data_IF_949169432963
#
_entry.id   IF_949169432963
#
_cell.length_a   1.000
_cell.length_b   1.000
_cell.length_c   1.000
_cell.angle_alpha   90.00
_cell.angle_beta   90.00
_cell.angle_gamma   90.00
#
_symmetry.space_group_name_H-M   'P 1'
#
loop_
_entity.id
_entity.type
_entity.pdbx_description
1 polymer ?
#
# COMPACT_ATOMS: atom_id res chain seq x y z
N UNK A 1 -23.52 -9.29 -6.46
CA UNK A 1 -24.02 -9.44 -8.35
C UNK A 1 -22.96 -10.81 -8.68
N UNK A 2 -23.19 -11.91 -8.62
CA UNK A 2 -21.93 -13.17 -9.02
C UNK A 2 -22.21 -13.30 -10.45
N UNK A 3 -20.32 -13.60 -10.79
CA UNK A 3 -20.66 -13.37 -12.31
C UNK A 3 -20.82 -14.98 -13.12
N UNK A 4 -21.85 -15.21 -13.53
CA UNK A 4 -22.23 -16.07 -13.66
C UNK A 4 -21.68 -17.16 -14.58
N UNK A 5 -20.73 -17.55 -14.65
CA UNK A 5 -19.58 -18.21 -15.91
C UNK A 5 -20.21 -19.30 -15.45
N UNK A 6 -20.95 -20.02 -16.40
CA UNK A 6 -21.25 -21.60 -16.27
C UNK A 6 -20.72 -22.42 -17.14
N UNK A 7 -19.14 -21.81 -17.49
CA UNK A 7 -18.03 -22.88 -18.31
C UNK A 7 -16.71 -22.31 -17.82
N UNK A 8 -16.40 -21.77 -17.22
CA UNK A 8 -15.41 -21.83 -16.29
C UNK A 8 -13.91 -21.48 -17.19
N UNK A 9 -14.44 -21.55 -18.67
CA UNK A 9 -13.63 -21.42 -20.11
C UNK A 9 -13.41 -20.36 -20.24
N UNK A 10 -14.41 -19.38 -19.79
CA UNK A 10 -14.43 -17.25 -20.43
C UNK A 10 -13.74 -16.77 -19.29
N UNK A 11 -13.43 -16.96 -18.11
CA UNK A 11 -12.93 -16.14 -17.18
C UNK A 11 -11.95 -17.29 -16.01
N UNK A 12 -11.14 -17.36 -16.53
CA UNK A 12 -9.77 -18.21 -15.99
C UNK A 12 -9.41 -17.09 -14.23
N UNK A 13 -9.10 -17.63 -13.32
CA UNK A 13 -8.59 -17.09 -12.18
C UNK A 13 -7.24 -15.90 -12.56
N UNK A 14 -6.46 -16.32 -13.24
CA UNK A 14 -5.25 -15.35 -13.52
C UNK A 14 -5.47 -14.52 -14.80
N UNK A 15 -7.12 -14.72 -14.93
CA UNK A 15 -7.35 -13.38 -16.42
C UNK A 15 -8.28 -12.26 -15.10
N UNK A 16 -8.70 -13.15 -14.28
CA UNK A 16 -9.41 -12.15 -13.20
C UNK A 16 -8.16 -11.33 -12.49
N UNK A 17 -7.17 -11.77 -12.18
CA UNK A 17 -6.06 -11.64 -11.35
C UNK A 17 -5.51 -10.10 -12.25
N UNK A 18 -5.47 -10.22 -13.04
CA UNK A 18 -4.76 -8.74 -14.34
C UNK A 18 -5.95 -8.27 -13.63
N UNK A 19 -7.30 -8.15 -14.05
CA UNK A 19 -8.03 -7.24 -13.31
C UNK A 19 -8.40 -6.46 -11.94
N UNK A 20 -7.78 -7.59 -10.80
CA UNK A 20 -7.39 -7.28 -9.45
C UNK A 20 -6.34 -6.73 -9.56
N UNK A 21 -5.31 -7.19 -9.81
CA UNK A 21 -4.01 -6.02 -10.03
C UNK A 21 -4.41 -4.80 -10.86
N UNK A 22 -4.93 -4.31 -11.55
CA UNK A 22 -4.93 -3.19 -12.36
C UNK A 22 -5.98 -2.52 -11.46
N UNK A 23 -6.87 -2.94 -10.31
CA UNK A 23 -7.84 -2.00 -9.66
C UNK A 23 -7.03 -1.48 -8.44
N UNK A 24 -6.41 -2.92 -7.74
CA UNK A 24 -5.33 -2.24 -6.91
C UNK A 24 -4.13 -1.28 -7.38
N UNK A 25 -3.51 -1.19 -8.65
CA UNK A 25 -3.20 -0.26 -8.59
C UNK A 25 -3.52 1.46 -8.68
N UNK A 26 -4.67 1.60 -9.50
CA UNK A 26 -5.53 2.54 -9.17
C UNK A 26 -5.88 2.74 -7.84
N UNK A 27 -6.09 1.96 -6.98
CA UNK A 27 -6.40 1.75 -5.00
C UNK A 27 -5.60 2.65 -5.09
N UNK A 28 -4.31 1.85 -4.68
CA UNK A 28 -3.05 2.38 -4.32
C UNK A 28 -2.63 3.60 -4.53
N UNK A 29 -3.03 4.16 -5.84
CA UNK A 29 -2.98 5.62 -6.16
C UNK A 29 -3.83 6.67 -6.16
N UNK A 30 -4.91 6.22 -5.43
CA UNK A 30 -6.24 6.90 -4.41
C UNK A 30 -5.51 6.89 -3.29
N UNK A 31 -5.00 5.96 -2.46
CA UNK A 31 -4.72 6.08 -0.89
C UNK A 31 -3.50 6.92 -0.55
N UNK A 32 -2.51 7.01 -1.73
CA UNK A 32 -1.53 7.25 -2.48
C UNK A 32 -2.32 9.11 -2.29
N UNK A 33 -2.75 9.70 -2.50
CA UNK A 33 -3.66 10.85 -2.63
C UNK A 33 -4.42 11.34 -1.47
N UNK A 34 -5.63 10.15 -0.91
CA UNK A 34 -6.56 10.36 -0.39
C UNK A 34 -6.82 10.14 0.97
N UNK A 35 -5.59 9.05 1.75
CA UNK A 35 -5.40 8.52 2.87
C UNK A 35 -3.91 7.91 2.98
N UNK A 36 -3.23 8.61 2.70
CA UNK A 36 -1.65 8.43 2.75
C UNK A 36 -1.36 7.35 4.07
N UNK A 37 -1.80 7.68 5.10
CA UNK A 37 -1.92 7.21 6.53
C UNK A 37 -1.74 5.24 6.09
N UNK A 38 -2.88 4.90 5.25
CA UNK A 38 -3.34 3.33 5.36
C UNK A 38 -1.92 2.75 4.36
N UNK A 39 -1.00 3.84 3.78
CA UNK A 39 0.08 3.22 3.19
C UNK A 39 1.29 3.51 3.89
N UNK A 40 1.34 3.89 4.98
CA UNK A 40 2.44 4.34 5.57
C UNK A 40 3.13 3.95 6.23
N UNK A 41 4.75 3.37 6.17
CA UNK A 41 4.98 2.65 7.26
C UNK A 41 6.37 2.92 7.69
N UNK A 42 7.26 2.25 8.38
CA UNK A 42 8.60 2.42 8.90
C UNK A 42 9.70 1.43 8.76
N UNK A 43 10.72 1.42 8.26
CA UNK A 43 11.57 0.71 7.93
C UNK A 43 12.69 0.52 8.68
N UNK A 44 13.21 -0.17 9.80
CA UNK A 44 14.53 0.45 10.25
C UNK A 44 15.85 -0.81 9.52
N UNK A 45 16.84 -0.32 9.84
CA UNK A 45 17.95 -0.67 9.08
C UNK A 45 19.33 -0.09 9.66
N UNK A 46 20.68 -1.14 9.63
CA UNK A 46 22.02 -0.52 9.67
C UNK A 46 22.50 0.08 8.54
N UNK A 47 23.20 1.07 8.08
CA UNK A 47 23.91 1.49 7.27
C UNK A 47 24.85 2.69 7.86
N UNK A 48 26.01 3.24 6.36
CA UNK A 48 26.58 4.02 6.81
C UNK A 48 26.08 5.07 5.65
N UNK A 49 25.68 5.77 5.64
CA UNK A 49 24.77 6.97 4.75
C UNK A 49 23.97 6.20 3.44
N UNK A 50 24.01 4.99 3.68
CA UNK A 50 23.00 4.16 2.83
C UNK A 50 22.35 3.30 3.24
N UNK A 51 20.86 3.15 2.94
CA UNK A 51 20.11 2.18 2.93
C UNK A 51 19.19 1.79 2.46
N UNK A 52 18.67 0.61 1.77
CA UNK A 52 18.57 0.00 0.78
C UNK A 52 16.77 -0.75 1.27
N UNK A 53 15.63 -0.25 0.59
CA UNK A 53 14.47 -0.62 1.10
C UNK A 53 13.75 -2.01 0.44
N UNK A 54 13.84 -2.94 1.60
CA UNK A 54 12.99 -4.10 0.51
C UNK A 54 12.22 -4.33 -0.76
N UNK A 55 11.58 -3.18 -0.65
CA UNK A 55 10.36 -3.11 -1.76
C UNK A 55 10.85 -1.67 -2.34
N UNK A 56 9.68 -0.87 -3.57
CA UNK A 56 9.57 0.03 -4.04
C UNK A 56 8.53 0.83 -2.82
N UNK A 57 8.83 2.65 -2.89
CA UNK A 57 7.73 2.93 -2.41
C UNK A 57 7.31 4.21 -3.05
N UNK A 58 6.31 4.80 -2.74
CA UNK A 58 5.59 5.75 -3.55
C UNK A 58 6.71 7.09 -3.17
N UNK A 59 6.89 7.40 -2.04
CA UNK A 59 7.62 8.76 -0.88
C UNK A 59 8.54 7.76 0.37
N UNK A 60 9.26 9.08 0.24
CA UNK A 60 9.80 8.74 1.41
C UNK A 60 9.31 9.81 2.17
N UNK A 61 9.20 9.82 3.33
CA UNK A 61 8.44 10.78 4.28
C UNK A 61 9.31 11.65 5.54
N UNK A 62 9.74 10.35 5.78
CA UNK A 62 11.25 10.98 7.24
C UNK A 62 12.30 9.83 6.63
N UNK A 63 13.71 10.40 6.75
CA UNK A 63 14.64 9.81 7.05
C UNK A 63 15.39 10.11 9.09
N UNK A 64 15.18 9.20 9.97
CA UNK A 64 16.69 9.19 11.16
C UNK A 64 17.52 8.73 10.73
N UNK A 65 18.36 8.92 11.64
CA UNK A 65 20.06 8.25 12.02
C UNK A 65 19.64 8.20 13.74
N UNK A 66 20.30 7.03 13.70
CA UNK A 66 20.20 7.20 15.05
C UNK A 66 19.43 8.18 16.01
N UNK A 67 18.56 8.15 15.70
CA UNK A 67 16.48 8.97 16.30
C UNK A 67 17.24 10.68 15.97
N UNK A 68 17.66 10.81 15.04
CA UNK A 68 18.47 12.41 14.46
C UNK A 68 17.45 12.53 13.28
N UNK A 69 16.87 13.46 13.04
CA UNK A 69 16.27 13.94 11.60
C UNK A 69 17.58 13.57 10.57
N UNK A 70 17.68 13.42 9.84
CA UNK A 70 18.83 13.52 8.54
C UNK A 70 17.93 14.71 7.31
N UNK A 71 19.00 15.45 7.30
CA UNK A 71 18.62 16.58 6.63
C UNK A 71 18.99 16.69 4.89
N UNK A 72 18.99 16.52 4.07
CA UNK A 72 19.65 16.67 2.86
C UNK A 72 19.98 14.83 1.94
N UNK A 73 18.94 14.10 2.30
CA UNK A 73 18.99 12.81 2.14
C UNK A 73 18.32 12.79 0.40
N UNK A 74 18.87 11.98 -0.60
CA UNK A 74 18.36 11.32 -1.91
C UNK A 74 18.03 9.93 -1.67
N UNK A 75 16.66 10.25 -2.75
CA UNK A 75 15.99 8.75 -2.94
C UNK A 75 16.78 8.67 -4.29
N UNK A 76 17.14 7.04 -4.50
CA UNK A 76 17.52 7.12 -5.98
C UNK A 76 16.54 5.54 -6.38
N UNK A 77 16.08 5.33 -7.25
CA UNK A 77 14.76 4.61 -7.70
C UNK A 77 13.69 4.12 -7.00
N UNK A 78 13.37 5.07 -5.79
CA UNK A 78 12.02 4.96 -5.39
C UNK A 78 12.64 3.73 -4.08
N UNK A 79 13.60 3.26 -3.74
CA UNK A 79 14.23 2.28 -2.73
C UNK A 79 15.11 2.15 -2.50
N UNK A 80 16.42 3.29 -2.77
CA UNK A 80 17.55 3.92 -1.94
C UNK A 80 17.45 4.66 -1.33
N UNK A 81 17.78 5.29 -0.20
CA UNK A 81 18.08 6.43 0.82
C UNK A 81 19.36 6.24 1.12
N UNK A 82 19.97 7.34 0.26
CA UNK A 82 21.43 7.84 0.35
C UNK A 82 21.97 9.11 0.91
N UNK A 83 22.42 9.63 2.11
CA UNK A 83 22.80 10.88 3.28
C UNK A 83 24.27 10.88 3.28
N UNK A 84 24.71 11.99 4.22
CA UNK A 84 26.54 12.45 4.38
C UNK A 84 26.27 11.50 6.06
N UNK A 85 27.25 10.50 5.59
CA UNK A 85 27.51 9.77 6.96
C UNK A 85 28.82 9.35 7.56
N UNK A 86 29.72 9.79 8.33
CA UNK A 86 30.99 8.70 8.67
C UNK A 86 31.38 7.81 9.60
N UNK A 87 30.13 7.24 10.11
CA UNK A 87 30.02 5.68 10.43
C UNK A 87 28.91 5.47 10.12
N UNK A 88 28.36 3.99 10.94
CA UNK A 88 27.88 3.38 10.91
C UNK A 88 26.49 3.13 11.57
N UNK A 89 25.32 3.79 11.12
CA UNK A 89 24.07 4.38 11.91
C UNK A 89 22.96 2.96 12.03
N UNK A 90 21.87 3.38 13.06
CA UNK A 90 20.65 2.87 12.90
C UNK A 90 19.97 3.87 11.94
N UNK A 91 19.55 3.58 10.71
CA UNK A 91 18.73 4.70 10.11
C UNK A 91 17.35 4.07 10.06
N UNK A 92 16.39 4.92 10.30
CA UNK A 92 15.02 4.48 10.11
C UNK A 92 14.15 5.39 9.24
N UNK A 93 13.61 5.08 8.31
CA UNK A 93 12.96 5.50 6.97
C UNK A 93 11.57 5.20 7.29
N UNK A 94 10.51 6.10 7.43
CA UNK A 94 8.93 6.76 7.09
C UNK A 94 9.09 6.56 5.81
N UNK A 95 7.99 6.00 5.11
CA UNK A 95 7.70 6.22 3.76
C UNK A 95 6.35 5.34 3.44
N UNK A 96 5.76 5.70 2.47
CA UNK A 96 4.61 5.29 1.76
C UNK A 96 4.78 4.08 1.19
N UNK A 97 4.15 3.22 0.91
CA UNK A 97 3.91 2.11 0.11
C UNK A 97 3.30 2.00 -1.27
N UNK A 98 4.54 1.63 -2.17
CA UNK A 98 3.56 1.11 -3.18
C UNK A 98 2.87 -0.53 -3.19
N UNK A 99 1.88 -0.88 -4.17
CA UNK A 99 1.12 -2.11 -3.44
C UNK A 99 1.69 -2.73 -4.78
N UNK A 100 2.24 -4.22 -4.31
CA UNK A 100 2.84 -5.01 -5.28
C UNK A 100 2.04 -6.12 -6.16
N UNK A 101 1.92 -6.22 -7.15
CA UNK A 101 1.76 -7.02 -7.86
C UNK A 101 0.82 -8.56 -7.27
N UNK A 102 0.03 -8.53 -7.19
CA UNK A 102 -0.40 -9.95 -6.50
C UNK A 102 -0.56 -10.84 -7.34
N UNK A 103 -0.45 -12.04 -6.19
CA UNK A 103 -0.41 -13.65 -7.14
C UNK A 103 -1.52 -13.91 -6.70
N UNK A 104 -2.24 -15.52 -7.19
CA UNK A 104 -3.22 -15.83 -6.69
C UNK A 104 -3.52 -16.29 -5.04
N UNK A 105 -2.43 -16.52 -4.94
CA UNK A 105 -2.00 -17.01 -3.19
C UNK A 105 -2.23 -16.35 -2.11
N UNK A 106 -1.89 -14.87 -2.64
CA UNK A 106 -1.85 -13.52 -1.78
C UNK A 106 -3.29 -12.94 -1.29
N UNK A 107 -2.80 -13.10 -0.11
CA UNK A 107 -3.88 -12.26 0.73
C UNK A 107 -4.31 -10.21 0.51
N UNK A 108 -5.04 -9.81 0.12
CA UNK A 108 -5.07 -8.50 -0.28
C UNK A 108 -4.75 -7.61 0.52
N UNK A 109 -5.22 -7.93 1.90
CA UNK A 109 -4.08 -7.40 3.11
C UNK A 109 -5.22 -5.57 3.27
N UNK A 110 -6.00 -5.23 2.33
CA UNK A 110 -6.91 -4.69 2.46
C UNK A 110 -8.33 -4.88 3.49
N UNK A 111 -8.99 -3.36 4.38
CA UNK A 111 -9.53 -3.33 4.66
C UNK A 111 -11.14 -3.71 3.83
N UNK A 112 -12.21 -4.10 4.64
CA UNK A 112 -13.07 -5.18 4.08
C UNK A 112 -13.77 -3.86 2.67
N UNK A 113 -14.45 -3.30 3.01
CA UNK A 113 -15.05 -2.06 2.44
C UNK A 113 -14.24 -1.66 0.75
N UNK A 114 -13.12 -1.59 0.97
CA UNK A 114 -11.65 -1.13 -0.11
C UNK A 114 -11.76 -2.50 -1.08
N UNK A 115 -11.82 -3.70 -0.26
CA UNK A 115 -11.75 -5.34 -0.33
C UNK A 115 -12.65 -5.75 -1.88
N UNK A 116 -14.19 -5.08 -1.11
CA UNK A 116 -15.07 -5.27 -2.00
C UNK A 116 -15.59 -4.00 -2.86
N UNK A 117 -15.27 -2.83 -3.12
CA UNK A 117 -15.33 -1.98 -4.18
C UNK A 117 -14.11 -2.63 -5.19
N UNK A 118 -13.12 -3.34 -4.36
CA UNK A 118 -12.17 -3.82 -5.91
C UNK A 118 -12.84 -5.00 -6.36
N UNK A 119 -13.34 -5.94 -5.91
CA UNK A 119 -14.25 -6.46 -7.09
C UNK A 119 -14.88 -6.30 -7.65
N UNK A 120 -16.00 -5.26 -6.76
CA UNK A 120 -16.83 -4.62 -7.90
C UNK A 120 -16.01 -4.12 -8.71
N UNK A 121 -15.00 -3.48 -8.74
CA UNK A 121 -14.48 -3.02 -10.36
C UNK A 121 -13.78 -4.18 -11.26
N UNK A 122 -13.35 -5.14 -10.75
CA UNK A 122 -13.30 -6.59 -11.42
C UNK A 122 -14.45 -6.95 -11.98
N UNK A 123 -15.76 -6.91 -11.56
CA UNK A 123 -17.17 -7.20 -12.10
C UNK A 123 -17.01 -6.15 -13.08
N UNK A 124 -17.24 -4.74 -12.78
CA UNK A 124 -17.35 -4.11 -13.81
C UNK A 124 -16.61 -3.84 -15.13
N UNK A 125 -14.87 -4.44 -15.10
CA UNK A 125 -14.15 -4.79 -16.11
C UNK A 125 -14.76 -5.87 -16.74
N UNK A 126 -14.72 -6.82 -16.23
CA UNK A 126 -15.40 -7.85 -17.19
C UNK A 126 -16.44 -7.52 -17.65
N UNK A 127 -17.10 -7.42 -17.28
CA UNK A 127 -18.73 -7.09 -18.32
C UNK A 127 -18.52 -5.57 -18.91
N UNK A 128 -17.37 -5.27 -19.25
CA UNK A 128 -17.24 -4.05 -20.13
C UNK A 128 -17.89 -2.68 -19.43
N UNK A 129 -18.40 -2.18 -18.34
CA UNK A 129 -18.78 -1.46 -17.90
C UNK A 129 -18.35 -0.16 -17.54
N UNK A 130 -19.08 0.97 -17.64
CA UNK A 130 -18.48 2.38 -16.84
C UNK A 130 -17.37 2.02 -15.56
N UNK A 131 -16.15 2.49 -15.21
CA UNK A 131 -15.74 2.53 -14.02
C UNK A 131 -16.11 3.96 -13.09
N UNK A 132 -16.33 4.53 -13.42
CA UNK A 132 -16.41 6.19 -12.69
C UNK A 132 -16.63 5.86 -11.92
N UNK A 133 -18.17 5.37 -11.43
CA UNK A 133 -19.01 5.20 -10.24
C UNK A 133 -18.04 4.66 -9.19
N UNK A 134 -17.45 3.47 -9.82
CA UNK A 134 -16.75 2.70 -8.70
C UNK A 134 -15.17 3.19 -8.37
N UNK A 135 -14.88 4.22 -9.00
CA UNK A 135 -13.59 4.92 -8.86
C UNK A 135 -13.81 6.32 -7.67
N UNK A 136 -15.06 6.86 -8.07
CA UNK A 136 -16.22 7.87 -7.42
C UNK A 136 -16.04 7.23 -5.63
N UNK A 137 -16.83 6.03 -5.64
CA UNK A 137 -16.69 5.45 -4.47
C UNK A 137 -15.55 4.74 -3.44
N UNK A 138 -14.51 4.41 -3.90
CA UNK A 138 -13.18 4.25 -3.57
C UNK A 138 -13.01 5.41 -2.89
N UNK A 139 -13.17 6.33 -3.85
CA UNK A 139 -12.65 7.82 -3.02
C UNK A 139 -13.40 8.66 -1.73
N UNK A 140 -14.93 8.25 -2.05
CA UNK A 140 -15.43 8.33 -0.68
C UNK A 140 -14.85 7.37 0.42
N UNK A 141 -14.99 6.10 -0.05
CA UNK A 141 -14.60 5.47 1.39
C UNK A 141 -13.19 5.63 1.88
N UNK A 142 -11.80 5.71 0.63
CA UNK A 142 -11.03 6.36 1.33
C UNK A 142 -10.75 8.20 2.23
N UNK A 143 -11.52 8.41 1.64
CA UNK A 143 -12.00 9.81 2.65
C UNK A 143 -12.50 9.82 3.77
N UNK A 144 -13.50 8.68 3.92
CA UNK A 144 -14.17 8.52 5.11
C UNK A 144 -13.19 7.75 6.08
N UNK A 145 -12.43 6.79 5.96
CA UNK A 145 -11.69 6.46 6.20
C UNK A 145 -10.62 7.35 6.91
N UNK A 146 -10.13 8.02 6.28
CA UNK A 146 -8.76 9.23 6.40
C UNK A 146 -9.72 10.13 7.72
N UNK A 147 -10.72 10.67 7.67
CA UNK A 147 -11.68 11.42 8.11
C UNK A 147 -11.75 10.40 9.78
N UNK A 148 -12.05 9.39 9.73
CA UNK A 148 -11.99 8.32 11.08
C UNK A 148 -10.85 8.14 11.60
N UNK A 149 -9.34 8.22 11.23
CA UNK A 149 -8.08 8.20 11.43
C UNK A 149 -7.50 9.28 12.24
N UNK A 150 -7.82 9.23 13.22
CA UNK A 150 -7.72 10.21 14.44
C UNK A 150 -5.55 10.46 13.99
N UNK A 151 -4.97 11.65 14.66
CA UNK A 151 -3.53 11.50 14.51
C UNK A 151 -2.55 10.38 15.27
N UNK A 152 -3.55 10.09 16.37
CA UNK A 152 -2.86 8.70 16.92
C UNK A 152 -2.82 7.40 16.43
N UNK A 153 -4.25 7.30 15.48
CA UNK A 153 -4.46 5.89 14.45
C UNK A 153 -3.07 5.29 13.60
N UNK A 154 -2.45 5.82 13.42
CA UNK A 154 -1.25 5.88 12.29
C UNK A 154 -0.77 4.55 12.69
N UNK A 155 -0.80 3.75 13.65
CA UNK A 155 -1.01 1.87 14.26
C UNK A 155 -1.90 1.32 13.63
N UNK A 156 -2.93 1.76 13.23
CA UNK A 156 -4.07 0.81 12.69
C UNK A 156 -3.64 0.76 10.89
N UNK A 157 -3.05 1.36 10.36
CA UNK A 157 -2.62 1.65 8.77
C UNK A 157 -1.35 0.62 9.01
N UNK A 158 -0.58 0.45 9.72
CA UNK A 158 0.37 -0.81 9.51
C UNK A 158 -0.30 -2.45 9.65
N UNK A 159 -1.22 -2.60 10.23
CA UNK A 159 -1.78 -3.84 10.48
C UNK A 159 -2.24 -4.24 9.19
N UNK A 160 -2.77 -3.59 7.98
CA UNK A 160 -3.47 -3.31 6.92
C UNK A 160 -2.44 -3.98 6.21
N UNK A 161 -1.53 -3.48 5.63
CA UNK A 161 -0.83 -3.71 4.66
C UNK A 161 0.60 -4.81 5.05
N UNK A 162 0.78 -5.44 5.74
CA UNK A 162 2.04 -6.16 6.27
C UNK A 162 1.20 -7.47 6.00
N UNK A 163 1.95 -8.13 4.83
CA UNK A 163 1.79 -9.17 4.30
C UNK A 163 2.53 -10.33 5.41
N UNK A 164 1.44 -10.95 6.09
CA UNK A 164 1.85 -12.10 6.54
C UNK A 164 3.31 -12.60 7.48
N UNK A 165 3.18 -11.89 8.41
CA UNK A 165 3.93 -11.93 9.58
C UNK A 165 3.57 -10.55 11.16
N UNK A 166 3.08 -11.52 12.14
CA UNK A 166 3.10 -11.08 13.33
C UNK A 166 1.99 -9.93 13.50
N UNK A 167 1.07 -10.94 14.98
CA UNK A 167 0.03 -10.09 15.56
C UNK A 167 0.89 -9.09 16.37
N UNK A 168 0.39 -8.11 15.89
CA UNK A 168 0.55 -6.40 16.70
C UNK A 168 0.26 -7.06 17.99
N UNK A 169 0.66 -7.14 19.18
CA UNK A 169 0.30 -6.29 20.33
C UNK A 169 0.36 -5.45 20.69
N UNK A 170 -1.30 -5.22 20.65
CA UNK A 170 -1.59 -4.10 21.14
C UNK A 170 -1.33 -3.86 22.68
N UNK A 171 -0.12 -3.07 23.05
CA UNK A 171 0.15 -2.94 24.44
C UNK A 171 0.02 -1.22 24.21
N UNK A 172 -0.76 -0.31 24.89
CA UNK A 172 -0.92 0.86 25.37
C UNK A 172 -0.40 1.60 26.11
#
# INVERSE_FOLDING_TARGET
MQIGDTSQEQYTPYYLLEYYNEGNHLLNALIGQYCPSLARGTFEGKGRGRIVLPFQCISILNVKADDADVQGYQVLNLQTVVFDADHEQTITVDYIKTAGYKMLEDESGLPAELETLLVDYIVYRVMNMDITGITSNMVNALQTINSGLGENDCIIAEGYWNYGRKRIDYSC
#
